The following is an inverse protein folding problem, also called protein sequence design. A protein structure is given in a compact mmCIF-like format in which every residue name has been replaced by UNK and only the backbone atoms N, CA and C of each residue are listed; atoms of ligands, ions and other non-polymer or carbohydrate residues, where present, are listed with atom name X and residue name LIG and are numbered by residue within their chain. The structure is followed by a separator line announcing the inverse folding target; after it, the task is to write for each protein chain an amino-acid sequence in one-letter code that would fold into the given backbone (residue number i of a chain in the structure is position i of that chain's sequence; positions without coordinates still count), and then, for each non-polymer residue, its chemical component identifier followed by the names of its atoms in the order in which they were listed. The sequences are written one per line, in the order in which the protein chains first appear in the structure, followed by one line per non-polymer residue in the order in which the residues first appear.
data_IF_768882357028
#
_entry.id   IF_768882357028
#
_cell.length_a   1.000
_cell.length_b   1.000
_cell.length_c   1.000
_cell.angle_alpha   90.00
_cell.angle_beta   90.00
_cell.angle_gamma   90.00
#
_symmetry.space_group_name_H-M   'P 1'
#
loop_
_entity.id
_entity.type
_entity.pdbx_description
1 polymer ?
#
# COMPACT_ATOMS: atom_id res chain seq x y z
N UNK A 1 3.05 11.78 0.40
CA UNK A 1 3.56 11.70 1.95
C UNK A 1 4.35 13.40 2.21
N UNK A 2 5.51 13.56 1.37
CA UNK A 2 5.99 15.09 1.51
C UNK A 2 5.51 15.79 1.84
N UNK A 3 4.25 16.38 1.36
CA UNK A 3 3.33 17.39 1.85
C UNK A 3 3.17 17.28 3.23
N UNK A 4 2.24 16.52 3.27
CA UNK A 4 1.72 16.40 5.24
C UNK A 4 2.96 16.54 5.81
N UNK A 5 3.82 15.87 5.62
CA UNK A 5 4.74 16.57 6.82
C UNK A 5 5.62 18.03 6.61
N UNK A 6 5.29 18.32 5.84
CA UNK A 6 5.42 20.36 6.01
C UNK A 6 4.17 20.75 6.12
N UNK A 7 3.38 19.88 6.81
CA UNK A 7 1.95 21.10 7.16
C UNK A 7 0.84 21.19 6.49
N UNK A 8 0.93 20.72 5.39
CA UNK A 8 -0.38 20.74 4.76
C UNK A 8 -1.63 19.84 4.89
N UNK A 9 -2.89 20.02 4.65
CA UNK A 9 -3.38 18.79 4.82
C UNK A 9 -3.36 17.56 4.36
N UNK A 10 -3.92 17.08 4.78
CA UNK A 10 -4.34 15.25 4.30
C UNK A 10 -5.03 15.74 2.85
N UNK A 11 -4.36 14.54 1.92
CA UNK A 11 -5.12 14.57 0.74
C UNK A 11 -6.00 13.18 0.21
N UNK A 12 -6.66 13.11 -0.30
CA UNK A 12 -7.33 11.76 -0.68
C UNK A 12 -6.01 10.72 -0.81
N UNK A 13 -4.96 11.29 -1.93
CA UNK A 13 -4.22 10.20 -2.44
C UNK A 13 -2.80 10.28 -1.05
N UNK A 14 -2.73 10.85 -0.14
CA UNK A 14 -2.41 10.64 1.26
C UNK A 14 -3.05 9.24 1.82
N UNK A 15 -4.13 9.82 1.57
CA UNK A 15 -5.25 8.21 3.08
C UNK A 15 -4.68 7.23 1.70
N UNK A 16 -4.95 7.01 0.91
CA UNK A 16 -4.56 5.84 -0.19
C UNK A 16 -2.90 5.60 0.20
N UNK A 17 -2.07 6.35 0.56
CA UNK A 17 -0.79 5.88 0.75
C UNK A 17 -0.83 4.98 1.88
N UNK A 18 -1.86 5.68 3.20
CA UNK A 18 -1.66 5.26 4.61
C UNK A 18 -2.43 3.69 4.30
N UNK A 19 -3.34 3.56 3.56
CA UNK A 19 -4.08 2.57 3.43
C UNK A 19 -2.98 1.61 2.73
N UNK A 20 -2.29 1.85 1.90
CA UNK A 20 -1.09 0.92 0.81
C UNK A 20 0.22 0.25 2.07
N UNK A 21 0.40 1.49 3.16
CA UNK A 21 1.06 0.93 4.15
C UNK A 21 0.27 -0.19 5.13
N UNK A 22 -0.84 -0.02 5.73
CA UNK A 22 -1.58 -1.11 6.58
C UNK A 22 -1.79 -2.26 5.11
N UNK A 23 -1.85 -2.11 4.08
CA UNK A 23 -2.30 -3.35 3.57
C UNK A 23 -0.70 -4.37 3.46
N UNK A 24 0.28 -3.36 3.67
CA UNK A 24 2.03 -3.93 4.03
C UNK A 24 2.27 -4.74 5.32
N UNK A 25 1.47 -3.64 6.38
CA UNK A 25 1.62 -4.38 7.75
C UNK A 25 0.58 -5.65 7.78
N UNK A 26 -0.13 -5.61 6.67
CA UNK A 26 -1.22 -7.04 6.92
C UNK A 26 -0.84 -8.73 6.15
N UNK A 27 -0.07 -8.05 5.33
CA UNK A 27 0.78 -9.10 4.68
C UNK A 27 2.20 -9.31 5.25
N UNK A 28 2.74 -8.53 6.07
CA UNK A 28 4.20 -8.85 6.94
C UNK A 28 3.58 -9.06 8.36
N UNK A 29 2.92 -9.13 8.97
CA UNK A 29 2.15 -9.66 9.92
C UNK A 29 3.03 -8.64 10.88
N UNK A 30 3.87 -7.56 11.00
CA UNK A 30 4.96 -6.67 11.75
C UNK A 30 4.54 -5.57 11.22
N UNK A 31 4.57 -4.49 12.17
CA UNK A 31 4.87 -2.80 12.22
C UNK A 31 6.11 -2.48 10.84
N UNK A 32 5.30 -1.78 10.27
CA UNK A 32 6.71 -0.59 9.60
C UNK A 32 7.65 -0.49 9.87
N UNK A 33 8.71 -0.68 9.31
CA UNK A 33 10.06 -0.25 9.76
C UNK A 33 10.42 -0.36 11.61
N UNK A 34 9.81 -1.49 11.77
CA UNK A 34 10.34 -1.65 13.47
C UNK A 34 11.35 -2.19 13.59
N UNK A 35 12.56 -2.29 12.56
CA UNK A 35 13.30 -2.78 12.87
C UNK A 35 15.15 -1.16 13.21
N UNK A 36 14.02 -0.09 13.16
CA UNK A 36 14.58 1.56 13.66
C UNK A 36 13.40 2.55 14.22
N UNK A 37 14.10 3.48 14.64
CA UNK A 37 13.43 4.42 15.12
C UNK A 37 12.47 5.17 14.55
N UNK A 38 11.07 5.28 14.92
CA UNK A 38 10.06 6.30 14.17
C UNK A 38 10.66 7.73 14.56
N UNK A 39 11.60 8.52 13.98
CA UNK A 39 12.32 9.60 14.10
C UNK A 39 12.36 10.72 13.04
N UNK A 40 12.29 11.59 12.80
CA UNK A 40 12.40 12.77 11.70
C UNK A 40 13.56 12.27 10.52
N UNK A 41 14.23 11.40 10.97
CA UNK A 41 15.44 10.56 9.53
C UNK A 41 14.44 9.74 8.84
N UNK A 42 13.83 8.82 9.69
CA UNK A 42 13.21 7.64 8.72
C UNK A 42 11.39 8.31 8.12
N UNK A 43 10.83 10.02 9.05
CA UNK A 43 9.84 10.69 7.62
C UNK A 43 10.73 10.77 6.23
N UNK A 44 12.26 11.39 6.42
CA UNK A 44 12.66 12.15 5.28
C UNK A 44 13.02 10.93 4.28
N UNK A 45 13.63 9.54 4.94
CA UNK A 45 13.85 8.48 3.85
C UNK A 45 12.45 8.33 3.30
N UNK A 46 11.17 7.67 3.74
CA UNK A 46 10.07 7.36 3.18
C UNK A 46 9.55 8.79 2.23
N UNK A 47 10.11 9.72 2.57
CA UNK A 47 9.56 10.99 1.34
C UNK A 47 10.32 10.77 0.71
N UNK A 48 11.67 10.42 0.82
CA UNK A 48 13.01 10.07 -0.05
C UNK A 48 12.87 9.15 -1.00
N UNK A 49 11.61 7.92 -1.07
CA UNK A 49 11.28 6.80 -1.82
C UNK A 49 11.82 5.31 -0.91
N UNK A 50 11.56 5.79 0.16
CA UNK A 50 12.36 4.21 0.62
C UNK A 50 10.90 3.37 0.49
N UNK A 51 10.75 2.48 0.84
CA UNK A 51 9.49 1.55 0.85
C UNK A 51 9.35 0.43 1.85
N UNK A 52 8.70 -0.71 2.29
CA UNK A 52 8.88 -1.72 3.16
C UNK A 52 9.35 -3.16 2.02
N UNK A 53 10.15 -3.73 2.54
CA UNK A 53 10.24 -4.95 1.67
C UNK A 53 8.70 -5.50 0.51
N UNK A 54 9.33 -6.39 0.03
CA UNK A 54 8.60 -7.25 -0.09
C UNK A 54 8.26 -8.77 0.64
N UNK A 55 6.73 -9.23 0.73
CA UNK A 55 6.54 -10.29 1.71
C UNK A 55 6.20 -11.31 1.35
N UNK A 56 7.23 -12.31 0.95
CA UNK A 56 6.71 -14.01 0.49
C UNK A 56 5.29 -14.46 0.44
N UNK A 57 4.84 -14.85 0.00
CA UNK A 57 3.66 -15.74 -0.05
C UNK A 57 2.35 -14.60 -0.39
N UNK A 58 2.68 -13.30 -0.49
CA UNK A 58 1.73 -12.35 -0.58
C UNK A 58 0.95 -13.00 -1.73
N UNK A 59 0.03 -12.65 -2.38
CA UNK A 59 -0.86 -12.86 -3.43
C UNK A 59 -0.67 -11.61 -4.42
N UNK A 60 -0.09 -12.26 -5.43
CA UNK A 60 -0.27 -11.24 -6.81
C UNK A 60 -0.74 -10.10 -7.05
N UNK A 61 -2.00 -10.27 -6.67
CA UNK A 61 -3.20 -9.41 -7.06
C UNK A 61 -3.43 -8.05 -5.59
N UNK A 62 -3.04 -8.94 -4.46
CA UNK A 62 -3.04 -7.87 -3.33
C UNK A 62 -1.22 -7.01 -3.18
N UNK A 63 -0.04 -7.44 -3.61
CA UNK A 63 0.86 -6.80 -3.53
C UNK A 63 1.08 -6.23 -4.86
N UNK A 64 0.77 -5.68 -5.84
CA UNK A 64 0.21 -5.16 -7.30
C UNK A 64 -0.92 -3.91 -6.80
N UNK A 65 -1.93 -4.08 -6.06
CA UNK A 65 -2.72 -2.91 -5.33
C UNK A 65 -2.02 -2.27 -4.24
N UNK A 66 -0.74 -2.61 -3.38
CA UNK A 66 0.08 -2.07 -2.25
C UNK A 66 0.76 -1.61 -2.82
N UNK A 67 1.35 -1.77 -4.07
CA UNK A 67 2.51 -1.10 -4.81
C UNK A 67 2.27 0.34 -5.26
N UNK A 68 1.20 0.01 -5.75
CA UNK A 68 0.27 1.58 -6.13
C UNK A 68 -0.30 1.93 -5.67
N UNK A 69 -0.40 1.42 -3.94
CA UNK A 69 -1.19 2.57 -3.23
C UNK A 69 -0.14 3.11 -2.94
N UNK A 70 1.35 2.68 -2.97
CA UNK A 70 2.66 3.25 -2.47
C UNK A 70 3.11 4.18 -3.43
N UNK A 71 3.06 4.05 -4.21
CA UNK A 71 3.58 5.18 -5.82
C UNK A 71 4.42 6.19 -5.08
N UNK A 72 5.38 6.60 -5.50
CA UNK A 72 5.86 7.88 -4.97
C UNK A 72 5.25 9.20 -5.68
N UNK A 73 5.00 9.03 -7.15
CA UNK A 73 3.61 10.15 -7.47
C UNK A 73 1.94 9.48 -7.07
N UNK A 74 1.45 10.95 -6.24
CA UNK A 74 0.46 10.91 -5.46
C UNK A 74 -0.94 10.45 -6.63
N UNK A 75 -0.55 11.05 -8.10
CA UNK A 75 -1.58 11.10 -8.98
C UNK A 75 -1.39 9.77 -9.67
N UNK A 76 -0.52 8.89 -10.01
CA UNK A 76 -0.72 7.54 -9.86
C UNK A 76 -1.11 6.60 -8.79
N UNK A 77 -1.60 7.07 -7.74
CA UNK A 77 -2.39 6.29 -7.18
C UNK A 77 -3.77 6.28 -7.33
N UNK A 78 -4.43 4.96 -6.87
CA UNK A 78 -5.82 4.49 -7.13
C UNK A 78 -6.27 4.91 -6.26
N UNK A 79 -8.03 5.53 -6.88
CA UNK A 79 -9.01 5.70 -5.95
C UNK A 79 -9.23 5.40 -5.08
N UNK A 80 -9.87 5.49 -3.74
CA UNK A 80 -10.62 4.56 -3.23
C UNK A 80 -11.24 3.82 -3.71
N UNK A 81 -12.58 4.67 -4.38
CA UNK A 81 -13.38 3.47 -5.62
C UNK A 81 -12.86 2.23 -6.39
N UNK A 82 -11.64 2.68 -7.19
CA UNK A 82 -10.94 1.70 -7.52
C UNK A 82 -10.24 0.91 -6.98
N UNK A 83 -9.70 0.81 -5.51
CA UNK A 83 -9.17 0.16 -4.60
C UNK A 83 -10.38 -1.02 -3.77
N UNK A 84 -11.70 -0.52 -3.99
CA UNK A 84 -12.57 -1.17 -3.37
C UNK A 84 -13.26 -1.88 -4.34
N UNK A 85 -13.37 -1.71 -5.56
CA UNK A 85 -13.76 -2.18 -7.22
C UNK A 85 -12.82 -3.67 -6.79
N UNK A 86 -11.16 -3.56 -6.92
CA UNK A 86 -10.43 -4.21 -7.38
C UNK A 86 -10.11 -5.22 -6.25
N UNK A 87 -10.45 -4.97 -5.00
CA UNK A 87 -10.57 -5.68 -3.51
C UNK A 87 -11.86 -6.34 -3.61
N UNK A 88 -12.54 -5.92 -3.31
CA UNK A 88 -14.42 -6.72 -3.85
C UNK A 88 -14.33 -7.81 -4.62
N UNK A 89 -13.82 -7.29 -6.18
CA UNK A 89 -13.35 -8.52 -7.29
C UNK A 89 -12.70 -9.77 -6.54
N UNK A 90 -11.46 -9.57 -6.07
CA UNK A 90 -10.35 -10.66 -5.61
C UNK A 90 -11.04 -11.53 -4.71
N UNK A 91 -11.81 -10.46 -3.87
CA UNK A 91 -13.00 -11.26 -2.54
C UNK A 91 -13.59 -12.43 -3.32
N UNK A 92 -14.39 -11.92 -4.28
CA UNK A 92 -15.55 -12.97 -4.57
C UNK A 92 -14.57 -14.08 -5.59
N UNK A 93 -13.62 -13.46 -6.45
CA UNK A 93 -12.54 -14.51 -6.94
C UNK A 93 -12.35 -16.13 -5.89
N UNK A 94 -11.51 -15.62 -5.02
CA UNK A 94 -11.04 -16.23 -3.93
C UNK A 94 -12.13 -17.38 -3.35
N UNK A 95 -13.31 -17.02 -3.30
CA UNK A 95 -14.42 -17.04 -2.64
C UNK A 95 -15.07 -18.64 -3.67
N UNK A 96 -14.95 -18.09 -5.11
CA UNK A 96 -15.32 -19.16 -6.12
C UNK A 96 -13.99 -19.64 -6.78
N UNK A 97 -12.54 -19.83 -6.27
CA UNK A 97 -11.45 -20.65 -6.22
C UNK A 97 -10.39 -20.39 -5.05
N UNK A 98 -10.04 -21.33 -4.38
CA UNK A 98 -9.10 -20.63 -3.27
C UNK A 98 -7.35 -20.77 -3.53
N UNK A 99 -7.33 -21.34 -5.45
CA UNK A 99 -6.32 -20.05 -5.88
C UNK A 99 -6.47 -19.44 -6.74
N UNK A 100 -6.27 -17.68 -6.73
CA UNK A 100 -6.34 -16.52 -7.35
C UNK A 100 -5.57 -16.46 -8.16
N UNK A 101 -4.71 -17.31 -8.20
CA UNK A 101 -3.09 -17.23 -9.46
C UNK A 101 -3.63 -16.17 -11.07
N UNK A 102 -4.52 -17.07 -11.29
CA UNK A 102 -5.49 -16.44 -12.91
C UNK A 102 -6.18 -15.22 -12.97
N UNK A 103 -6.20 -14.33 -12.21
CA UNK A 103 -6.87 -13.06 -12.37
C UNK A 103 -6.00 -12.50 -13.13
N UNK A 104 -6.37 -11.89 -14.66
CA UNK A 104 -5.46 -11.09 -14.89
C UNK A 104 -6.51 -9.75 -15.25
N UNK A 105 -6.10 -8.87 -14.46
CA UNK A 105 -6.67 -7.31 -14.42
C UNK A 105 -5.38 -6.74 -15.85
#
# INVERSE_FOLDING_TARGET
MRKIFNGNAPTKESDIYSFGMVMWMLSAGVRPYCDRPHNKQLIQEICLGIRPSVVDGTPSVFFSLMLQCLDANPSNRPTASQLNECLGNWVIAICDNPDPSDLSI
#
